data_IF_376109845410
#
_entry.id   IF_376109845410
#
_cell.length_a   1.000
_cell.length_b   1.000
_cell.length_c   1.000
_cell.angle_alpha   90.00
_cell.angle_beta   90.00
_cell.angle_gamma   90.00
#
_symmetry.space_group_name_H-M   'P 1'
#
loop_
_entity.id
_entity.type
_entity.pdbx_description
1 polymer ?
#
# COMPACT_ATOMS: atom_id res chain seq x y z
N UNK A 1 -1.42 7.89 -7.42
CA UNK A 1 -1.77 7.25 -5.76
C UNK A 1 -1.37 8.80 -5.50
N UNK A 2 -2.40 9.20 -4.55
CA UNK A 2 -2.35 10.56 -3.80
C UNK A 2 -1.68 10.66 -2.49
N UNK A 3 -0.56 11.76 -2.24
CA UNK A 3 0.42 11.93 -0.77
C UNK A 3 -0.58 11.39 0.21
N UNK A 4 -1.98 11.64 0.90
CA UNK A 4 -2.62 11.18 1.83
C UNK A 4 -3.22 10.02 1.79
N UNK A 5 -3.20 9.11 0.58
CA UNK A 5 -3.37 7.71 0.86
C UNK A 5 -2.28 6.95 1.27
N UNK A 6 -1.51 7.32 0.56
CA UNK A 6 0.55 6.56 0.84
C UNK A 6 0.02 7.18 2.11
N UNK A 7 0.00 8.28 3.09
CA UNK A 7 -0.02 8.30 4.26
C UNK A 7 -0.79 7.42 5.70
N UNK A 8 -1.78 7.07 5.02
CA UNK A 8 -2.76 6.53 5.63
C UNK A 8 -2.69 4.79 5.69
N UNK A 9 -1.90 4.51 4.49
CA UNK A 9 -1.53 3.38 4.16
C UNK A 9 -0.41 2.95 4.98
N UNK A 10 0.64 3.74 5.19
CA UNK A 10 1.70 4.03 5.95
C UNK A 10 1.68 4.17 7.35
N UNK A 11 0.92 4.63 7.90
CA UNK A 11 0.09 5.12 9.28
C UNK A 11 -0.24 2.68 9.51
N UNK A 12 -1.58 2.98 8.61
CA UNK A 12 -1.44 1.28 8.89
C UNK A 12 -0.32 0.17 9.00
N UNK A 13 0.30 0.33 8.00
CA UNK A 13 1.22 -0.76 8.33
C UNK A 13 2.02 -0.54 9.49
N UNK A 14 2.59 0.96 9.53
CA UNK A 14 3.47 0.83 11.01
C UNK A 14 2.78 0.48 12.00
N UNK A 15 1.54 0.69 12.48
CA UNK A 15 0.54 0.01 13.40
C UNK A 15 0.47 -1.22 13.49
N UNK A 16 0.34 -2.22 11.95
CA UNK A 16 0.36 -3.42 12.09
C UNK A 16 1.57 -4.06 12.02
N UNK A 17 2.81 -3.72 12.25
CA UNK A 17 3.98 -3.76 12.32
C UNK A 17 4.65 -3.83 14.14
N UNK A 18 3.77 -2.87 14.23
CA UNK A 18 4.19 -2.24 15.70
C UNK A 18 3.47 -3.52 16.73
N UNK A 19 2.26 -3.75 16.43
CA UNK A 19 1.45 -5.14 17.15
C UNK A 19 1.87 -6.33 16.92
N UNK A 20 2.18 -6.60 15.71
CA UNK A 20 2.98 -7.84 15.28
C UNK A 20 4.27 -8.00 16.47
N UNK A 21 4.91 -7.15 16.13
CA UNK A 21 6.31 -7.14 16.98
C UNK A 21 6.01 -7.16 18.53
N UNK A 22 5.04 -6.47 18.72
CA UNK A 22 4.83 -6.95 20.31
C UNK A 22 3.92 -8.35 20.67
N UNK A 23 3.61 -8.54 19.27
CA UNK A 23 2.93 -10.28 19.99
C UNK A 23 3.99 -10.96 20.30
N UNK A 24 4.83 -11.27 18.86
CA UNK A 24 6.08 -11.72 18.63
C UNK A 24 6.97 -11.53 20.56
N UNK A 25 6.89 -10.54 20.74
CA UNK A 25 8.09 -10.23 22.19
C UNK A 25 7.17 -11.53 23.00
N UNK A 26 6.34 -11.42 23.42
CA UNK A 26 5.28 -12.44 24.24
C UNK A 26 5.49 -13.94 23.62
N UNK A 27 5.59 -14.13 22.70
CA UNK A 27 5.93 -15.48 21.44
C UNK A 27 7.36 -15.82 22.21
N UNK A 28 8.56 -14.78 22.40
CA UNK A 28 9.60 -14.98 22.70
C UNK A 28 9.68 -15.63 24.58
N UNK A 29 9.14 -14.34 24.82
CA UNK A 29 8.80 -14.68 26.44
C UNK A 29 8.40 -16.58 26.99
N UNK A 30 7.17 -16.70 26.35
CA UNK A 30 6.50 -17.84 26.01
C UNK A 30 7.58 -19.79 25.42
N UNK A 31 7.97 -18.91 24.37
CA UNK A 31 9.33 -19.89 24.17
C UNK A 31 10.17 -20.22 24.81
N UNK A 32 10.71 -19.42 25.57
CA UNK A 32 11.42 -19.30 27.02
C UNK A 32 11.18 -20.08 28.03
N UNK A 33 10.26 -19.61 28.38
CA UNK A 33 9.74 -20.64 29.84
C UNK A 33 9.71 -21.66 29.12
N UNK A 34 9.11 -22.34 27.97
CA UNK A 34 8.88 -23.62 27.68
C UNK A 34 10.21 -24.41 27.54
N UNK A 35 10.98 -23.24 27.19
CA UNK A 35 12.50 -23.92 27.22
C UNK A 35 13.19 -24.72 27.90
N UNK A 36 13.01 -23.47 28.93
CA UNK A 36 13.56 -23.59 30.44
C UNK A 36 12.61 -25.13 31.18
N UNK A 37 11.44 -25.04 31.11
CA UNK A 37 10.99 -26.04 31.32
C UNK A 37 11.12 -27.36 30.78
N UNK A 38 11.43 -27.80 29.45
CA UNK A 38 11.71 -29.01 28.80
C UNK A 38 13.01 -29.37 29.62
N UNK A 39 14.24 -28.14 29.58
CA UNK A 39 14.87 -28.43 29.75
C UNK A 39 15.89 -29.51 31.43
N UNK A 40 14.58 -28.42 32.37
CA UNK A 40 14.78 -29.51 33.45
C UNK A 40 14.08 -30.84 33.32
N UNK A 41 12.87 -30.95 32.75
CA UNK A 41 12.21 -32.18 32.57
C UNK A 41 13.28 -33.59 32.02
N UNK A 42 13.71 -32.81 30.74
CA UNK A 42 15.28 -33.53 30.32
C UNK A 42 16.16 -34.12 31.37
N UNK A 43 16.68 -33.53 32.37
CA UNK A 43 17.82 -33.55 33.37
C UNK A 43 17.03 -34.64 34.35
N UNK A 44 15.45 -34.05 34.67
CA UNK A 44 14.77 -35.16 35.61
C UNK A 44 15.13 -36.28 35.09
N UNK A 45 14.52 -36.47 33.71
CA UNK A 45 14.53 -37.98 32.67
C UNK A 45 15.54 -38.96 33.01
N UNK A 46 16.74 -38.07 32.61
CA UNK A 46 18.40 -39.13 32.72
C UNK A 46 18.55 -39.32 33.79
N UNK A 47 18.41 -38.54 34.99
CA UNK A 47 18.16 -38.63 36.72
C UNK A 47 17.81 -39.93 36.70
N UNK A 48 16.45 -40.05 36.33
CA UNK A 48 15.31 -40.78 37.26
C UNK A 48 16.08 -42.64 36.02
N UNK A 49 15.84 -41.77 34.63
CA UNK A 49 16.86 -43.28 33.81
C UNK A 49 17.93 -43.87 34.64
N UNK A 50 19.33 -42.85 35.31
CA UNK A 50 20.05 -43.44 35.89
C UNK A 50 20.06 -44.36 37.14
N UNK A 51 18.69 -43.52 37.86
CA UNK A 51 18.12 -44.51 39.16
C UNK A 51 17.23 -46.00 38.70
N UNK A 52 17.22 -46.49 37.09
CA UNK A 52 16.51 -47.00 36.55
C UNK A 52 14.90 -47.77 37.03
N UNK A 53 14.42 -45.85 37.26
CA UNK A 53 13.13 -45.89 37.68
C UNK A 53 12.58 -45.46 35.87
N UNK A 54 12.83 -45.12 34.95
CA UNK A 54 12.14 -44.82 33.62
C UNK A 54 13.11 -45.35 32.95
N UNK A 55 12.50 -45.94 31.49
CA UNK A 55 13.13 -46.43 30.20
C UNK A 55 13.52 -46.11 29.70
N UNK A 56 14.37 -46.09 28.86
CA UNK A 56 15.36 -45.63 27.59
C UNK A 56 14.37 -44.64 26.82
N UNK A 57 13.34 -45.13 26.14
CA UNK A 57 12.10 -43.72 25.36
C UNK A 57 11.51 -43.24 26.33
N UNK A 58 11.81 -43.12 27.35
CA UNK A 58 11.18 -41.75 28.11
C UNK A 58 12.41 -40.81 28.05
N UNK A 59 13.71 -40.74 28.38
CA UNK A 59 14.67 -40.39 27.91
C UNK A 59 14.58 -39.69 26.38
N UNK A 60 14.01 -40.73 25.33
CA UNK A 60 14.84 -40.15 23.80
C UNK A 60 13.58 -39.00 23.77
N UNK A 61 12.13 -39.03 24.29
CA UNK A 61 10.62 -38.59 24.04
C UNK A 61 11.36 -37.06 24.56
N UNK A 62 11.55 -37.07 26.29
CA UNK A 62 12.29 -35.86 26.85
C UNK A 62 13.33 -35.52 25.67
N UNK A 63 14.11 -35.95 25.23
CA UNK A 63 15.38 -35.32 24.26
C UNK A 63 14.86 -35.00 22.90
N UNK A 64 13.71 -35.34 22.16
CA UNK A 64 13.19 -34.45 21.42
C UNK A 64 12.28 -33.43 21.50
N UNK A 65 11.35 -33.50 22.81
CA UNK A 65 10.73 -32.40 23.21
C UNK A 65 11.76 -31.25 23.47
N UNK A 66 12.95 -31.20 24.24
CA UNK A 66 14.31 -30.30 24.14
C UNK A 66 14.16 -29.96 22.80
N UNK A 67 14.43 -30.59 22.05
CA UNK A 67 14.80 -30.44 20.23
C UNK A 67 13.89 -29.70 19.34
N UNK A 68 12.72 -29.98 20.26
CA UNK A 68 11.76 -28.97 19.48
C UNK A 68 11.57 -27.50 20.08
N UNK A 69 11.53 -27.69 21.66
CA UNK A 69 11.38 -26.41 22.37
C UNK A 69 13.13 -25.28 21.86
N UNK A 70 14.28 -25.75 22.27
CA UNK A 70 15.36 -25.00 21.34
C UNK A 70 15.67 -24.78 20.02
N UNK A 71 14.06 -24.93 19.08
CA UNK A 71 14.33 -25.11 17.74
C UNK A 71 13.08 -23.85 17.85
N UNK A 72 12.25 -24.27 18.66
CA UNK A 72 11.03 -23.21 18.67
C UNK A 72 11.19 -21.93 19.54
N UNK A 73 12.06 -21.50 20.56
CA UNK A 73 12.82 -20.57 20.62
C UNK A 73 14.00 -19.59 19.54
N UNK A 74 14.10 -20.41 19.05
CA UNK A 74 15.52 -20.00 18.04
C UNK A 74 14.82 -19.07 16.74
N UNK A 75 13.85 -19.82 16.80
CA UNK A 75 12.40 -19.09 15.16
C UNK A 75 12.03 -18.13 16.02
N UNK A 76 11.40 -18.42 17.13
CA UNK A 76 10.94 -16.96 18.01
C UNK A 76 11.87 -15.83 17.87
N UNK A 77 13.00 -16.08 18.54
CA UNK A 77 14.03 -14.90 18.46
C UNK A 77 14.84 -14.80 16.69
N UNK A 78 14.44 -15.52 16.19
CA UNK A 78 14.72 -14.84 14.60
C UNK A 78 13.18 -14.36 13.75
N UNK A 79 12.06 -14.21 14.43
CA UNK A 79 11.15 -13.81 13.92
C UNK A 79 10.94 -12.92 14.36
N UNK A 80 10.93 -12.13 16.06
CA UNK A 80 11.09 -10.71 16.39
C UNK A 80 12.68 -10.31 15.91
N UNK A 81 13.52 -10.61 15.24
CA UNK A 81 14.61 -9.77 14.76
C UNK A 81 13.70 -9.01 13.17
N UNK A 82 13.27 -9.93 12.56
CA UNK A 82 12.87 -9.97 11.41
C UNK A 82 11.38 -8.58 11.64
N UNK A 83 10.74 -9.28 12.16
CA UNK A 83 9.74 -7.77 12.57
C UNK A 83 10.40 -6.27 13.27
N UNK A 84 11.14 -6.88 13.85
CA UNK A 84 11.72 -5.32 14.68
C UNK A 84 12.53 -4.70 13.26
N UNK A 85 13.19 -5.21 12.44
CA UNK A 85 14.02 -4.46 11.15
C UNK A 85 12.85 -3.89 10.61
N UNK A 86 11.82 -4.52 9.87
CA UNK A 86 10.79 -4.28 9.64
C UNK A 86 9.97 -3.04 9.66
N UNK A 87 10.00 -2.93 11.34
CA UNK A 87 9.42 -1.70 11.71
C UNK A 87 10.32 -0.99 11.80
N UNK A 88 11.54 -1.17 12.27
CA UNK A 88 12.87 0.12 11.82
C UNK A 88 12.60 0.90 10.48
N UNK A 89 12.48 -0.19 9.50
CA UNK A 89 12.84 0.72 8.17
C UNK A 89 11.32 1.36 8.05
N UNK A 90 10.05 0.87 8.41
CA UNK A 90 8.67 2.03 8.69
C UNK A 90 9.04 2.81 8.93
N UNK A 91 9.49 2.91 10.10
CA UNK A 91 9.56 4.55 11.14
C UNK A 91 10.62 5.10 10.95
N UNK A 92 12.05 4.71 10.26
CA UNK A 92 12.95 5.24 9.55
C UNK A 92 13.89 5.42 11.17
N UNK A 93 13.81 3.57 11.91
CA UNK A 93 14.73 3.94 13.22
C UNK A 93 15.56 2.64 13.24
N UNK A 94 16.80 2.96 12.62
CA UNK A 94 17.33 1.94 12.02
C UNK A 94 18.31 1.29 13.36
N UNK A 95 18.35 1.65 14.64
CA UNK A 95 18.18 1.36 16.18
C UNK A 95 17.53 0.56 16.98
N UNK A 96 16.16 0.65 16.31
CA UNK A 96 15.17 0.10 16.83
C UNK A 96 15.31 -1.34 17.54
N UNK A 97 16.33 -2.21 17.24
CA UNK A 97 16.59 -3.11 17.88
C UNK A 97 17.31 -3.45 19.46
N UNK A 98 17.65 -2.24 19.48
CA UNK A 98 18.01 -1.77 20.65
C UNK A 98 17.17 -0.99 22.02
N UNK A 99 15.92 -1.27 21.49
CA UNK A 99 15.01 -0.25 22.14
C UNK A 99 13.94 -1.40 22.34
N UNK A 100 12.68 -0.90 23.76
CA UNK A 100 11.68 -1.60 24.11
C UNK A 100 10.52 -1.07 23.46
N UNK A 101 10.06 -1.93 23.36
CA UNK A 101 8.29 -1.15 22.97
C UNK A 101 7.55 -1.38 24.16
N UNK A 102 6.52 -0.36 24.36
CA UNK A 102 5.59 -0.30 25.26
C UNK A 102 4.10 -0.76 24.90
N UNK A 103 3.77 -1.45 25.77
CA UNK A 103 2.33 -1.42 25.01
C UNK A 103 1.21 -0.85 25.40
N UNK A 104 0.44 -0.40 24.21
CA UNK A 104 -0.22 0.98 24.37
C UNK A 104 -1.57 0.41 25.01
N UNK A 105 -1.91 1.74 26.31
CA UNK A 105 -3.21 1.29 26.95
C UNK A 105 -4.59 1.66 26.38
N UNK A 106 -4.21 1.90 24.84
CA UNK A 106 -5.88 2.05 24.34
C UNK A 106 -6.39 0.32 23.73
N UNK A 107 -5.15 -0.11 23.34
CA UNK A 107 -5.68 -1.34 23.43
C UNK A 107 -6.72 -2.40 23.77
N UNK A 108 -6.73 -2.48 24.76
CA UNK A 108 -7.61 -2.92 25.52
C UNK A 108 -9.14 -2.06 25.59
N UNK A 109 -9.42 -0.85 25.53
CA UNK A 109 -10.61 0.08 25.63
C UNK A 109 -10.84 0.09 23.52
N UNK A 110 -10.28 -0.60 22.64
CA UNK A 110 -10.28 -0.28 21.63
C UNK A 110 -11.71 -1.46 21.26
N UNK A 111 -10.98 -2.60 21.70
CA UNK A 111 -11.76 -4.02 21.88
C UNK A 111 -12.82 -4.05 22.61
N UNK A 112 -13.74 -2.96 23.27
CA UNK A 112 -14.63 -3.04 23.51
C UNK A 112 -15.75 -2.17 23.40
N UNK A 113 -15.52 -1.03 21.84
CA UNK A 113 -16.21 -0.56 20.91
C UNK A 113 -17.23 -1.65 20.31
N UNK A 114 -18.53 -1.14 20.47
CA UNK A 114 -20.01 -1.98 19.18
C UNK A 114 -19.62 -0.92 18.11
N UNK A 115 -19.36 -2.05 16.92
CA UNK A 115 -19.24 -0.65 15.73
C UNK A 115 -20.72 -0.88 15.25
N UNK A 116 -20.51 -0.10 14.09
CA UNK A 116 -22.21 0.52 13.27
C UNK A 116 -21.91 -0.49 12.68
N UNK A 117 -23.44 -0.58 11.94
CA UNK A 117 -24.11 -1.74 10.89
C UNK A 117 -23.11 -1.13 9.88
N UNK A 118 -22.66 -2.46 9.19
CA UNK A 118 -21.84 -2.99 7.53
C UNK A 118 -21.93 -1.75 6.75
N UNK A 119 -23.60 -1.64 6.79
CA UNK A 119 -24.39 -1.15 5.55
C UNK A 119 -23.66 0.95 5.59
N UNK A 120 -23.78 1.17 7.23
CA UNK A 120 -23.45 2.59 6.52
C UNK A 120 -22.26 2.94 6.83
N UNK A 121 -21.42 1.81 7.43
CA UNK A 121 -19.32 1.93 7.53
C UNK A 121 -19.40 1.66 5.96
N UNK A 122 -19.91 0.78 4.98
CA UNK A 122 -19.70 1.07 3.48
C UNK A 122 -20.22 2.16 2.56
N UNK A 123 -21.06 3.23 3.25
CA UNK A 123 -21.40 4.28 2.19
C UNK A 123 -20.57 4.82 2.79
N UNK A 124 -20.14 5.27 3.90
CA UNK A 124 -19.47 6.59 4.36
C UNK A 124 -17.67 6.24 3.91
N UNK A 125 -17.21 4.64 4.11
CA UNK A 125 -15.86 4.05 3.14
C UNK A 125 -15.80 4.73 1.78
N UNK A 126 -17.16 4.48 1.04
CA UNK A 126 -16.93 4.85 -0.76
C UNK A 126 -17.21 6.52 -0.58
N UNK A 127 -17.69 7.01 0.22
CA UNK A 127 -17.86 8.77 0.44
C UNK A 127 -16.26 9.16 1.22
N UNK A 128 -15.42 8.58 1.79
CA UNK A 128 -14.34 8.60 2.11
C UNK A 128 -12.79 8.79 1.87
N UNK A 129 -12.90 7.47 1.18
CA UNK A 129 -11.93 6.77 0.66
C UNK A 129 -11.24 7.91 -0.70
N UNK A 130 -9.84 7.91 -0.64
CA UNK A 130 -9.40 9.15 -1.48
C UNK A 130 -9.28 8.24 -2.53
N UNK A 131 -9.10 6.55 -2.70
CA UNK A 131 -8.48 6.21 -3.91
C UNK A 131 -9.46 5.90 -4.94
N UNK A 132 -11.02 6.06 -4.08
CA UNK A 132 -12.26 6.32 -5.13
C UNK A 132 -12.44 7.43 -5.46
N UNK A 133 -12.03 8.63 -4.81
CA UNK A 133 -12.22 10.31 -5.52
C UNK A 133 -10.79 9.87 -6.30
N UNK A 134 -10.04 9.61 -6.47
CA UNK A 134 -8.95 9.66 -7.28
C UNK A 134 -9.23 9.01 -8.46
N UNK A 135 -9.74 7.31 -8.66
CA UNK A 135 -10.44 6.83 -9.61
C UNK A 135 -11.85 7.85 -10.23
N UNK A 136 -12.74 8.40 -9.36
CA UNK A 136 -13.52 9.39 -10.11
C UNK A 136 -12.58 10.50 -11.11
N UNK A 137 -11.85 10.89 -10.68
CA UNK A 137 -11.28 11.94 -11.80
C UNK A 137 -10.82 11.64 -12.50
N UNK A 138 -9.77 10.09 -12.28
CA UNK A 138 -9.78 9.69 -13.72
C UNK A 138 -10.18 9.34 -14.56
N UNK A 139 -11.55 9.09 -14.28
CA UNK A 139 -12.69 8.76 -14.98
C UNK A 139 -13.32 9.93 -16.03
N UNK A 140 -12.98 11.17 -15.03
CA UNK A 140 -13.71 12.78 -15.99
C UNK A 140 -13.23 12.92 -16.26
N UNK A 141 -11.62 12.89 -16.15
CA UNK A 141 -10.51 13.62 -17.44
C UNK A 141 -11.03 12.48 -18.47
N UNK A 142 -10.96 11.36 -18.46
CA UNK A 142 -10.88 10.45 -19.81
C UNK A 142 -12.30 11.02 -20.56
N UNK A 143 -13.05 11.02 -20.10
CA UNK A 143 -14.40 11.29 -20.44
C UNK A 143 -14.45 12.44 -20.86
N UNK A 144 -13.81 13.58 -20.57
CA UNK A 144 -13.61 15.09 -21.20
C UNK A 144 -12.39 14.84 -22.00
N UNK A 145 -11.54 13.72 -22.08
CA UNK A 145 -10.55 13.45 -23.42
C UNK A 145 -11.10 13.48 -24.21
N UNK A 146 -12.14 12.25 -24.38
CA UNK A 146 -12.94 11.29 -25.24
C UNK A 146 -13.64 12.48 -26.00
N UNK A 147 -14.09 13.66 -25.98
CA UNK A 147 -14.86 14.32 -26.76
C UNK A 147 -13.70 15.65 -27.84
N UNK A 148 -12.22 15.71 -27.10
CA UNK A 148 -11.58 16.02 -28.00
C UNK A 148 -11.26 16.14 -29.50
N UNK A 149 -11.29 14.84 -29.91
CA UNK A 149 -11.56 14.07 -30.82
C UNK A 149 -12.52 14.30 -31.80
N UNK A 150 -13.66 14.64 -31.11
CA UNK A 150 -14.74 15.63 -31.59
C UNK A 150 -15.10 16.87 -31.78
N UNK A 151 -13.85 17.92 -31.25
CA UNK A 151 -13.44 18.92 -31.23
C UNK A 151 -12.77 19.21 -32.42
N UNK A 152 -12.40 18.18 -33.16
CA UNK A 152 -11.05 17.71 -34.26
C UNK A 152 -11.88 18.35 -35.76
N UNK A 153 -13.11 18.25 -35.42
CA UNK A 153 -13.98 18.49 -36.42
C UNK A 153 -14.19 19.95 -36.95
N UNK A 154 -13.92 20.67 -35.85
CA UNK A 154 -13.57 22.32 -35.86
C UNK A 154 -12.34 22.65 -36.92
N UNK A 155 -12.19 24.07 -37.42
CA UNK A 155 -10.75 24.63 -37.62
C UNK A 155 -10.14 25.11 -36.62
N UNK A 156 -8.75 24.76 -36.67
CA UNK A 156 -7.96 25.32 -35.67
C UNK A 156 -7.66 27.12 -36.22
N UNK A 157 -7.74 27.89 -35.07
CA UNK A 157 -7.38 29.43 -35.26
C UNK A 157 -6.32 29.41 -34.38
N UNK A 158 -5.05 29.81 -35.21
CA UNK A 158 -3.73 29.83 -34.52
C UNK A 158 -3.36 31.34 -34.58
N UNK A 159 -3.14 32.16 -33.51
CA UNK A 159 -2.37 33.57 -33.81
C UNK A 159 -0.89 33.36 -32.99
N UNK A 160 0.19 33.56 -34.53
CA UNK A 160 1.37 33.95 -34.28
C UNK A 160 2.19 35.42 -34.32
N UNK A 161 3.09 35.48 -33.00
CA UNK A 161 3.95 37.29 -33.32
C UNK A 161 5.06 36.71 -32.48
N UNK A 162 5.82 37.18 -33.24
CA UNK A 162 7.85 36.87 -33.32
C UNK A 162 7.56 38.23 -33.15
N UNK A 163 8.98 38.57 -32.52
CA UNK A 163 9.70 40.08 -32.10
C UNK A 163 11.41 39.53 -32.12
N UNK A 164 12.06 40.10 -32.68
CA UNK A 164 13.62 39.32 -33.10
C UNK A 164 14.39 40.83 -33.46
N UNK A 165 15.34 41.15 -31.97
CA UNK A 165 16.10 41.85 -32.40
C UNK A 165 17.50 41.23 -32.66
N UNK A 166 18.48 42.06 -33.57
CA UNK A 166 19.41 41.36 -34.06
C UNK A 166 20.60 42.40 -34.11
N UNK A 167 22.08 42.29 -33.61
CA UNK A 167 22.80 43.30 -33.70
C UNK A 167 24.12 43.16 -34.43
N UNK A 168 23.85 42.16 -35.95
CA UNK A 168 24.19 41.86 -37.08
C UNK A 168 23.81 42.79 -37.73
N UNK A 169 25.11 44.15 -38.35
CA UNK A 169 25.19 45.20 -39.38
C UNK A 169 24.60 43.88 -40.52
N UNK A 170 23.01 44.15 -41.05
CA UNK A 170 22.59 43.70 -42.09
C UNK A 170 22.56 45.03 -43.21
N UNK A 171 22.19 45.09 -44.35
CA UNK A 171 22.65 46.04 -45.53
C UNK A 171 21.46 46.65 -45.20
N UNK A 172 20.23 47.04 -44.82
CA UNK A 172 18.96 47.75 -44.30
C UNK A 172 19.43 48.82 -42.69
N UNK A 173 20.44 48.53 -42.00
CA UNK A 173 20.48 48.77 -40.71
C UNK A 173 19.22 48.56 -39.43
N UNK A 174 18.31 47.65 -40.19
CA UNK A 174 17.04 47.21 -39.17
C UNK A 174 17.22 46.34 -38.04
N UNK A 175 17.63 46.80 -36.81
CA UNK A 175 17.59 45.71 -35.76
C UNK A 175 16.80 45.29 -34.89
N UNK A 176 15.53 45.77 -35.02
CA UNK A 176 14.30 44.87 -34.59
C UNK A 176 13.26 44.34 -35.98
N UNK A 177 13.43 43.34 -36.18
CA UNK A 177 12.19 42.64 -36.99
C UNK A 177 11.16 42.18 -36.39
N UNK A 178 10.05 42.38 -36.68
CA UNK A 178 8.89 41.78 -35.59
C UNK A 178 7.33 41.08 -37.13
N UNK A 179 7.25 40.11 -36.76
CA UNK A 179 5.95 39.69 -37.58
C UNK A 179 4.90 39.35 -36.88
N UNK A 180 3.79 39.35 -37.31
CA UNK A 180 2.29 38.97 -36.98
C UNK A 180 1.70 38.25 -37.89
N UNK A 181 0.80 36.86 -37.70
CA UNK A 181 0.21 36.26 -38.10
C UNK A 181 -1.53 35.32 -37.73
N UNK A 182 -1.98 35.06 -38.80
CA UNK A 182 -3.43 34.05 -37.91
C UNK A 182 -3.07 33.20 -39.17
N UNK A 183 -3.26 32.19 -38.98
CA UNK A 183 -3.21 30.89 -39.56
C UNK A 183 -4.39 29.98 -39.28
N UNK A 184 -5.70 29.96 -40.15
CA UNK A 184 -6.38 29.09 -39.76
C UNK A 184 -6.12 27.45 -40.41
N UNK A 185 -6.33 26.74 -39.82
CA UNK A 185 -6.04 25.35 -40.52
C UNK A 185 -7.10 24.26 -40.03
N UNK A 186 -7.65 23.83 -41.18
CA UNK A 186 -9.15 22.84 -41.12
C UNK A 186 -8.66 21.69 -41.87
N UNK A 187 -9.18 21.00 -41.30
CA UNK A 187 -8.32 19.25 -41.95
C UNK A 187 -9.90 18.85 -42.29
N UNK A 188 -10.39 18.73 -43.52
CA UNK A 188 -11.44 18.68 -44.44
C UNK A 188 -12.02 16.54 -44.14
N UNK A 189 -10.31 15.87 -44.90
CA UNK A 189 -10.56 14.47 -44.63
C UNK A 189 -9.24 13.77 -44.01
N UNK A 190 -8.99 13.13 -43.20
CA UNK A 190 -7.89 12.77 -42.12
C UNK A 190 -8.16 11.02 -42.42
N UNK A 191 -8.29 10.48 -43.17
CA UNK A 191 -8.89 9.23 -43.21
C UNK A 191 -9.53 8.32 -42.15
N UNK A 192 -10.40 8.87 -41.64
CA UNK A 192 -11.09 8.69 -40.46
C UNK A 192 -10.30 8.30 -38.86
N UNK A 193 -9.37 8.87 -39.30
CA UNK A 193 -8.63 8.91 -37.83
C UNK A 193 -9.23 9.52 -36.90
N UNK A 194 -10.02 10.74 -36.78
CA UNK A 194 -10.97 11.24 -35.94
C UNK A 194 -11.81 9.92 -35.39
N UNK A 195 -12.67 9.56 -36.31
CA UNK A 195 -13.34 8.35 -35.60
C UNK A 195 -12.79 7.49 -34.62
N UNK A 196 -11.68 6.41 -35.17
CA UNK A 196 -10.71 6.03 -34.45
C UNK A 196 -10.15 6.28 -33.13
N UNK A 197 -9.37 7.43 -33.28
CA UNK A 197 -9.60 8.01 -32.17
C UNK A 197 -10.45 8.48 -30.86
N UNK A 198 -11.70 9.05 -31.44
CA UNK A 198 -12.85 8.80 -29.97
C UNK A 198 -13.10 7.88 -30.07
N UNK A 199 -13.55 6.48 -30.80
CA UNK A 199 -13.16 5.29 -30.59
C UNK A 199 -12.53 4.87 -28.84
N UNK A 200 -11.10 5.25 -29.02
CA UNK A 200 -10.22 4.55 -28.38
C UNK A 200 -10.70 5.52 -27.50
N UNK A 201 -10.09 7.16 -27.05
CA UNK A 201 -10.80 7.48 -26.19
C UNK A 201 -12.07 7.21 -25.45
N UNK A 202 -12.89 6.71 -25.78
CA UNK A 202 -14.40 6.56 -25.75
C UNK A 202 -14.24 5.27 -24.82
N UNK A 203 -13.77 3.99 -25.87
CA UNK A 203 -13.17 2.70 -24.84
C UNK A 203 -12.13 2.64 -23.74
N UNK A 204 -11.21 4.11 -23.50
CA UNK A 204 -10.27 3.88 -22.37
C UNK A 204 -11.62 4.60 -21.17
N UNK A 205 -12.38 5.51 -21.50
CA UNK A 205 -13.64 5.91 -20.30
C UNK A 205 -14.45 5.16 -19.59
N UNK A 206 -14.73 4.40 -20.86
CA UNK A 206 -15.19 3.48 -20.19
C UNK A 206 -14.61 2.16 -19.37
N UNK A 207 -13.50 2.00 -19.73
CA UNK A 207 -12.44 1.13 -19.33
C UNK A 207 -12.19 1.80 -17.32
N UNK A 208 -12.08 2.81 -17.49
CA UNK A 208 -12.03 3.88 -16.03
C UNK A 208 -13.54 3.65 -15.25
N UNK A 209 -15.07 4.47 -15.73
CA UNK A 209 -15.77 3.69 -15.56
C UNK A 209 -15.77 2.37 -14.91
N UNK A 210 -15.73 1.45 -15.76
CA UNK A 210 -15.75 -0.29 -15.24
C UNK A 210 -14.68 -0.24 -13.66
N UNK A 211 -13.44 0.22 -14.21
CA UNK A 211 -12.36 0.79 -12.87
C UNK A 211 -12.99 1.32 -12.16
N UNK A 212 -13.60 1.97 -11.95
CA UNK A 212 -14.10 2.97 -10.96
C UNK A 212 -15.17 1.63 -9.96
N UNK A 213 -16.26 1.52 -11.01
CA UNK A 213 -16.76 0.30 -10.36
C UNK A 213 -16.83 -0.72 -9.56
N UNK A 214 -15.71 -1.36 -9.81
CA UNK A 214 -15.05 -2.34 -9.26
C UNK A 214 -14.29 -2.04 -7.85
N UNK A 215 -13.91 -0.65 -8.22
CA UNK A 215 -13.05 0.10 -6.83
C UNK A 215 -14.40 -0.16 -5.64
N UNK A 216 -15.62 0.80 -6.09
CA UNK A 216 -16.61 0.56 -5.14
C UNK A 216 -16.65 -0.40 -4.55
N UNK A 217 -17.14 -1.85 -5.67
CA UNK A 217 -17.49 -3.44 -5.11
C UNK A 217 -16.54 -3.76 -4.10
N UNK A 218 -14.99 -3.29 -4.33
CA UNK A 218 -14.03 -3.94 -3.51
C UNK A 218 -14.29 -3.34 -2.10
N UNK A 219 -14.57 -2.03 -2.26
CA UNK A 219 -14.62 -1.27 -0.58
C UNK A 219 -15.89 -2.05 -0.04
N UNK A 220 -16.84 -2.26 -0.43
CA UNK A 220 -17.90 -3.27 0.07
C UNK A 220 -17.02 -4.15 0.87
N UNK A 221 -16.70 -5.58 -0.12
CA UNK A 221 -16.02 -6.89 0.73
C UNK A 221 -14.90 -6.59 1.25
N UNK A 222 -14.13 -5.22 1.14
CA UNK A 222 -13.05 -4.84 2.19
C UNK A 222 -13.39 -4.70 3.70
N UNK A 223 -14.51 -3.41 3.80
CA UNK A 223 -15.76 -3.24 4.90
C UNK A 223 -16.10 -4.78 5.67
N UNK A 224 -16.71 -5.78 4.78
CA UNK A 224 -17.10 -6.86 5.42
C UNK A 224 -16.36 -7.69 5.63
N UNK A 225 -15.19 -8.32 5.57
CA UNK A 225 -14.19 -8.74 5.10
C UNK A 225 -13.71 -8.43 6.83
N UNK A 226 -13.39 -6.99 6.78
CA UNK A 226 -12.76 -6.21 8.22
C UNK A 226 -13.89 -6.46 9.65
N UNK A 227 -15.46 -6.72 9.19
CA UNK A 227 -16.18 -6.72 10.22
C UNK A 227 -16.39 -7.94 10.69
N UNK A 228 -16.20 -9.35 9.17
CA UNK A 228 -16.16 -10.35 9.85
C UNK A 228 -14.73 -11.36 11.10
N UNK A 229 -13.80 -9.93 10.39
CA UNK A 229 -12.65 -10.47 10.95
C UNK A 229 -12.41 -9.80 12.77
N UNK A 230 -13.33 -9.06 13.21
CA UNK A 230 -13.77 -8.81 14.36
C UNK A 230 -14.22 -9.74 15.52
#
# INVERSE_FOLDING_TARGET
MTASETRRRLAFEVCTAYLSTLSSQYLVEAARHRFDYVRQALEAAQARFKAGLVSSNDVTQAQLEYATAELGITQAEGQIKNNLLQLGYLVNEPEIINKTLASPDFLIKASEESFAEAKQLVAEAQARRLDISSLKYHYQALQALSLIPTLSYLPSLNFTGQLRYTNQPGLTGRVINWNLGISLSWNLFDGFNREATYRISKALAVEADLNLKAALRRVEVDVEDALVAL
#
